data_IF_773239904907
#
_entry.id   IF_773239904907
#
_cell.length_a   1.000
_cell.length_b   1.000
_cell.length_c   1.000
_cell.angle_alpha   90.00
_cell.angle_beta   90.00
_cell.angle_gamma   90.00
#
_symmetry.space_group_name_H-M   'P 1'
#
loop_
_entity.id
_entity.type
_entity.pdbx_description
1 polymer ?
#
# COMPACT_ATOMS: atom_id res chain seq x y z
N UNK A 1 18.31 5.05 1.54
CA UNK A 1 18.03 4.69 2.70
C UNK A 1 16.53 3.90 2.73
N UNK A 2 16.17 2.96 3.65
CA UNK A 2 15.35 2.31 3.45
C UNK A 2 13.95 2.40 4.78
N UNK A 3 13.04 2.35 4.83
CA UNK A 3 12.18 2.60 5.97
C UNK A 3 11.15 1.76 6.00
N UNK A 4 10.45 1.59 7.24
CA UNK A 4 8.74 1.11 6.80
C UNK A 4 7.92 2.15 7.14
N UNK A 5 6.55 2.15 6.83
CA UNK A 5 5.62 2.80 7.31
C UNK A 5 5.31 2.46 8.91
N UNK A 6 4.87 3.92 9.18
CA UNK A 6 4.06 3.46 10.89
C UNK A 6 3.40 2.63 11.22
N UNK A 7 3.30 2.06 12.07
CA UNK A 7 2.57 0.92 12.81
C UNK A 7 1.42 1.41 12.60
N UNK A 8 0.76 2.67 13.31
CA UNK A 8 -0.65 2.95 13.39
C UNK A 8 -1.08 3.04 12.00
N UNK A 9 -0.47 2.96 10.46
CA UNK A 9 -1.00 3.09 9.42
C UNK A 9 -1.22 1.72 8.99
N UNK A 10 -0.85 0.57 9.73
CA UNK A 10 -1.39 -0.43 9.50
C UNK A 10 -3.32 -0.68 10.13
N UNK A 11 -3.83 -1.11 8.89
CA UNK A 11 -5.08 -1.46 9.21
C UNK A 11 -5.66 -2.45 8.87
N UNK A 12 -5.98 -3.64 9.45
CA UNK A 12 -6.21 -4.91 9.36
C UNK A 12 -7.83 -5.89 8.95
N UNK A 13 -8.53 -4.92 9.86
CA UNK A 13 -10.30 -4.92 9.35
C UNK A 13 -10.91 -3.57 8.79
N UNK A 14 -11.24 -3.78 7.42
CA UNK A 14 -11.57 -2.61 7.04
C UNK A 14 -13.81 -2.61 6.59
N UNK A 15 -14.47 -1.92 7.30
CA UNK A 15 -15.53 -1.48 7.34
C UNK A 15 -16.03 -0.90 6.42
N UNK A 16 -16.63 -0.85 5.65
CA UNK A 16 -17.32 -0.04 4.18
C UNK A 16 -18.42 0.29 4.24
N UNK A 17 -18.70 1.28 4.26
CA UNK A 17 -20.09 1.96 4.20
C UNK A 17 -20.75 2.82 3.33
N UNK A 18 -21.92 2.26 3.13
CA UNK A 18 -22.06 2.59 1.46
C UNK A 18 -23.53 2.46 1.17
N UNK A 19 -24.21 2.53 -0.36
CA UNK A 19 -25.78 3.15 -0.57
C UNK A 19 -26.07 4.01 0.38
N UNK A 20 -25.56 5.26 0.25
CA UNK A 20 -26.18 6.39 0.86
C UNK A 20 -27.53 6.80 0.83
N UNK A 21 -28.50 7.03 1.75
CA UNK A 21 -29.73 8.06 1.51
C UNK A 21 -29.37 9.37 1.84
N UNK A 22 -29.36 9.97 1.02
CA UNK A 22 -29.08 11.71 0.97
C UNK A 22 -30.25 12.26 2.11
N UNK A 23 -31.66 11.86 1.65
CA UNK A 23 -32.77 11.57 2.14
C UNK A 23 -32.84 11.37 3.48
N UNK A 24 -32.12 10.60 3.86
CA UNK A 24 -32.85 9.67 5.43
C UNK A 24 -30.73 10.36 6.32
N UNK A 25 -29.99 11.14 5.16
CA UNK A 25 -28.70 11.23 5.72
C UNK A 25 -28.00 10.19 6.32
N UNK A 26 -28.39 8.55 5.55
CA UNK A 26 -27.49 7.77 6.37
C UNK A 26 -26.99 6.41 5.53
N UNK A 27 -26.31 6.28 5.55
CA UNK A 27 -25.63 5.00 4.86
C UNK A 27 -26.81 4.04 5.26
N UNK A 28 -27.02 3.20 4.22
CA UNK A 28 -27.96 1.59 4.08
C UNK A 28 -27.58 0.45 4.12
N UNK A 29 -26.41 0.48 4.10
CA UNK A 29 -25.37 -1.33 3.66
C UNK A 29 -23.98 -0.73 4.06
N UNK A 30 -23.41 -2.00 4.66
CA UNK A 30 -22.17 -2.25 5.54
C UNK A 30 -21.60 -3.50 4.80
N UNK A 31 -20.17 -3.42 4.40
CA UNK A 31 -19.62 -4.72 3.53
C UNK A 31 -18.38 -4.39 4.91
N UNK A 32 -17.27 -5.84 5.50
CA UNK A 32 -16.44 -5.80 6.28
C UNK A 32 -15.53 -6.63 5.37
N UNK A 33 -14.40 -6.81 5.53
CA UNK A 33 -13.09 -7.94 5.59
C UNK A 33 -11.85 -7.23 6.37
N UNK A 34 -11.71 -8.48 7.03
CA UNK A 34 -10.42 -8.45 7.88
C UNK A 34 -9.36 -9.63 7.42
N UNK A 35 -8.27 -9.68 8.00
CA UNK A 35 -7.26 -10.28 7.75
C UNK A 35 -6.67 -11.08 8.85
N UNK A 36 -7.05 -12.03 9.53
CA UNK A 36 -6.52 -13.32 10.84
C UNK A 36 -5.07 -13.41 11.11
N UNK A 37 -4.13 -13.13 9.81
CA UNK A 37 -2.64 -12.87 9.67
C UNK A 37 -2.30 -11.59 10.07
N UNK A 38 -2.54 -10.43 9.89
CA UNK A 38 -2.16 -9.41 10.01
C UNK A 38 -2.65 -9.18 11.53
N UNK A 39 -3.54 -9.77 12.00
CA UNK A 39 -4.49 -9.66 13.15
C UNK A 39 -3.42 -10.43 14.59
N UNK A 40 -3.01 -11.24 14.00
CA UNK A 40 -1.82 -11.91 15.36
C UNK A 40 -0.65 -11.11 15.33
N UNK A 41 -0.57 -11.74 16.62
CA UNK A 41 0.74 -11.29 17.53
C UNK A 41 2.12 -11.06 16.91
N UNK A 42 2.83 -12.18 15.94
CA UNK A 42 3.40 -12.11 14.75
C UNK A 42 4.14 -11.34 13.76
N UNK A 43 3.14 -10.75 12.90
CA UNK A 43 3.44 -10.09 11.77
C UNK A 43 3.45 -8.77 12.21
N UNK A 44 2.98 -8.00 13.13
CA UNK A 44 2.44 -6.49 13.74
C UNK A 44 2.81 -5.99 14.83
N UNK A 45 2.78 -7.07 15.88
CA UNK A 45 2.79 -7.12 17.44
C UNK A 45 0.91 -6.80 17.84
N UNK A 46 0.26 -6.77 16.70
CA UNK A 46 -1.17 -6.13 17.62
C UNK A 46 -1.65 -7.87 17.98
N UNK A 47 -2.29 -8.06 18.58
CA UNK A 47 -3.48 -9.07 19.08
C UNK A 47 -4.24 -8.76 18.76
N UNK A 48 -4.61 -7.72 18.24
CA UNK A 48 -6.47 -7.55 18.10
C UNK A 48 -6.67 -6.65 16.67
N UNK A 49 -7.59 -6.54 16.41
CA UNK A 49 -8.13 -5.82 15.06
C UNK A 49 -7.87 -4.23 15.45
N UNK A 50 -7.25 -3.48 14.28
CA UNK A 50 -6.87 -2.59 14.13
C UNK A 50 -7.66 -1.92 12.75
N UNK A 51 -9.09 -1.16 13.04
CA UNK A 51 -10.49 -1.12 12.28
C UNK A 51 -10.21 0.47 11.77
N UNK A 52 -10.88 0.73 10.48
CA UNK A 52 -10.85 1.80 9.82
C UNK A 52 -12.40 1.52 9.20
N UNK A 53 -13.03 2.79 9.20
CA UNK A 53 -14.19 2.67 8.46
C UNK A 53 -14.06 3.45 7.53
N UNK A 54 -14.44 3.18 6.17
CA UNK A 54 -14.81 3.96 5.26
C UNK A 54 -15.94 4.27 4.67
N UNK A 55 -16.18 5.44 4.60
CA UNK A 55 -17.39 6.00 4.19
C UNK A 55 -17.95 6.48 2.68
N UNK A 56 -18.43 5.61 1.57
CA UNK A 56 -18.67 5.76 0.19
C UNK A 56 -19.65 5.89 -0.19
N UNK A 57 -20.06 7.34 0.06
CA UNK A 57 -21.37 7.21 -0.35
C UNK A 57 -22.13 7.77 -1.83
N UNK A 58 -20.74 7.39 -3.24
CA UNK A 58 -21.04 6.99 -4.63
C UNK A 58 -21.02 5.50 -4.76
N UNK A 59 -21.05 4.29 -3.89
CA UNK A 59 -21.19 3.18 -4.20
C UNK A 59 -22.58 2.77 -3.97
N UNK A 60 -22.96 2.04 -4.91
CA UNK A 60 -24.58 1.50 -4.33
C UNK A 60 -24.52 0.42 -4.77
N UNK A 61 -23.30 -0.28 -5.16
CA UNK A 61 -23.55 -1.85 -5.79
C UNK A 61 -22.72 -2.71 -4.49
N UNK A 62 -23.53 -3.74 -4.22
CA UNK A 62 -22.73 -5.04 -3.49
C UNK A 62 -21.13 -5.47 -3.96
N UNK A 63 -21.34 -5.63 -5.17
CA UNK A 63 -20.01 -6.39 -5.56
C UNK A 63 -18.84 -5.24 -5.66
N UNK A 64 -19.58 -3.76 -6.01
CA UNK A 64 -18.07 -3.24 -6.42
C UNK A 64 -17.51 -2.72 -4.69
N UNK A 65 -18.16 -2.68 -3.71
CA UNK A 65 -18.44 -2.56 -2.26
C UNK A 65 -17.25 -3.41 -1.87
N UNK A 66 -17.42 -5.01 -2.10
CA UNK A 66 -17.05 -5.93 -1.65
C UNK A 66 -15.70 -5.84 -2.57
N UNK A 67 -15.43 -5.69 -3.75
CA UNK A 67 -14.06 -5.43 -4.19
C UNK A 67 -12.97 -4.35 -3.24
N UNK A 68 -13.89 -3.24 -3.58
CA UNK A 68 -13.26 -2.32 -2.53
C UNK A 68 -12.44 -2.41 -1.30
N UNK A 69 -13.56 -2.99 -0.80
CA UNK A 69 -13.08 -3.60 0.60
C UNK A 69 -11.67 -4.22 0.74
N UNK A 70 -11.75 -5.18 -0.48
CA UNK A 70 -10.50 -6.34 -0.16
C UNK A 70 -9.55 -5.86 -0.60
N UNK A 71 -9.43 -4.73 -1.49
CA UNK A 71 -8.26 -3.74 -2.18
C UNK A 71 -7.86 -3.13 -0.84
N UNK A 72 -8.60 -2.32 -0.42
CA UNK A 72 -8.36 -1.71 0.95
C UNK A 72 -7.64 -2.14 1.67
N UNK A 73 -8.43 -3.27 2.06
CA UNK A 73 -7.70 -4.44 3.61
C UNK A 73 -6.41 -4.90 2.85
N UNK A 74 -5.98 -5.39 1.81
CA UNK A 74 -4.61 -6.02 1.01
C UNK A 74 -3.86 -4.64 0.63
N UNK A 75 -3.86 -3.54 0.72
CA UNK A 75 -3.28 -2.65 1.17
C UNK A 75 -2.77 -2.04 2.72
N UNK A 76 -3.66 -1.81 3.32
CA UNK A 76 -3.34 -1.78 4.60
C UNK A 76 -3.19 -2.37 5.56
N UNK A 77 -3.33 -3.36 5.15
CA UNK A 77 -2.99 -4.91 6.47
C UNK A 77 -1.49 -5.03 6.42
N UNK A 78 -0.43 -4.39 6.27
CA UNK A 78 0.61 -4.80 6.20
C UNK A 78 1.95 -3.53 5.93
N UNK A 79 2.71 -2.96 7.00
CA UNK A 79 3.41 -1.97 6.97
C UNK A 79 4.07 -2.13 5.50
N UNK A 80 4.37 -0.69 4.86
CA UNK A 80 4.86 -0.86 4.03
C UNK A 80 6.16 -0.53 3.58
N UNK A 81 7.33 -1.03 2.90
CA UNK A 81 8.42 -0.21 2.74
C UNK A 81 8.91 1.09 1.74
N UNK A 82 9.49 1.67 2.57
CA UNK A 82 9.65 2.82 1.71
C UNK A 82 11.14 2.90 1.52
N UNK A 83 11.20 3.26 0.22
CA UNK A 83 12.97 3.36 -0.55
C UNK A 83 12.84 4.91 -1.30
N UNK A 84 14.53 5.11 -0.26
CA UNK A 84 14.82 6.67 -0.92
C UNK A 84 15.77 5.87 -1.66
N UNK A 85 16.52 6.34 -3.08
CA UNK A 85 17.68 6.77 -3.77
C UNK A 85 17.63 7.85 -4.61
N UNK A 86 19.03 8.21 -4.98
CA UNK A 86 19.28 8.98 -5.95
C UNK A 86 19.83 8.01 -7.07
N UNK A 87 19.68 8.72 -8.31
CA UNK A 87 19.92 8.45 -9.43
C UNK A 87 20.92 9.13 -9.96
N UNK A 88 22.07 9.01 -10.57
CA UNK A 88 23.06 9.65 -11.49
C UNK A 88 22.89 9.28 -12.75
N UNK A 89 21.54 9.01 -13.43
CA UNK A 89 21.87 8.56 -14.77
C UNK A 89 20.41 9.82 -15.30
N UNK A 90 20.87 10.42 -16.15
CA UNK A 90 19.60 11.21 -16.92
C UNK A 90 18.83 10.48 -17.32
N UNK A 91 18.88 9.10 -17.99
CA UNK A 91 18.12 7.95 -18.23
C UNK A 91 16.95 7.71 -17.15
N UNK A 92 16.91 8.22 -15.88
CA UNK A 92 15.50 8.03 -15.38
C UNK A 92 14.97 9.25 -15.14
N UNK A 93 15.38 10.36 -15.77
CA UNK A 93 14.54 11.66 -15.60
C UNK A 93 13.22 11.94 -16.04
N UNK A 94 12.66 10.51 -17.07
CA UNK A 94 11.48 10.43 -17.74
C UNK A 94 10.36 9.93 -16.46
N UNK A 95 10.62 9.19 -15.11
CA UNK A 95 9.96 9.03 -14.00
C UNK A 95 9.18 10.09 -13.64
N UNK A 96 7.85 9.92 -13.32
CA UNK A 96 6.85 10.95 -12.68
C UNK A 96 6.65 10.06 -11.12
N UNK A 97 5.65 10.94 -10.65
CA UNK A 97 5.22 10.76 -9.21
C UNK A 97 3.96 9.89 -9.82
N UNK A 98 3.34 8.71 -9.07
CA UNK A 98 2.51 7.57 -9.35
C UNK A 98 3.35 6.79 -10.62
N UNK A 99 4.03 7.03 -11.21
CA UNK A 99 5.01 5.97 -11.90
C UNK A 99 4.94 4.65 -10.68
N UNK A 100 4.99 3.38 -11.50
CA UNK A 100 5.34 2.48 -10.89
C UNK A 100 6.49 1.57 -11.21
N UNK A 101 7.62 1.14 -9.99
CA UNK A 101 8.90 1.05 -10.87
C UNK A 101 9.31 -0.33 -10.16
N UNK A 102 10.16 -1.73 -10.34
CA UNK A 102 10.73 -2.53 -9.57
C UNK A 102 11.80 -2.55 -10.49
N UNK A 103 12.97 -3.12 -8.67
CA UNK A 103 14.28 -3.30 -8.82
C UNK A 103 14.80 -4.91 -9.42
N UNK A 104 15.02 -4.88 -10.57
CA UNK A 104 15.27 -6.38 -11.27
C UNK A 104 16.86 -6.95 -10.99
N UNK A 105 17.82 -5.93 -10.87
CA UNK A 105 19.38 -6.37 -10.65
C UNK A 105 19.84 -5.69 -9.61
N UNK A 106 19.03 -6.13 -8.36
CA UNK A 106 19.51 -5.13 -6.75
C UNK A 106 19.48 -6.46 -6.31
N UNK A 107 21.07 -6.53 -6.61
CA UNK A 107 21.77 -8.05 -5.24
C UNK A 107 21.47 -7.63 -3.48
N UNK A 108 20.89 -7.92 -2.79
CA UNK A 108 20.56 -7.81 -1.79
C UNK A 108 20.89 -7.71 -0.44
N UNK A 109 21.11 -6.69 0.20
CA UNK A 109 21.39 -6.95 2.13
C UNK A 109 19.82 -6.78 2.40
N UNK A 110 19.21 -7.82 3.10
CA UNK A 110 18.01 -7.91 3.39
C UNK A 110 18.07 -6.83 4.97
N UNK A 111 17.36 -5.63 4.05
CA UNK A 111 16.64 -4.62 5.05
C UNK A 111 15.57 -4.97 5.74
N UNK A 112 15.66 -4.69 7.40
CA UNK A 112 14.99 -5.67 8.11
C UNK A 112 13.95 -6.32 8.08
N UNK A 113 15.19 -7.80 7.31
CA UNK A 113 14.59 -9.35 7.35
C UNK A 113 14.02 -9.46 6.04
N UNK A 114 13.48 -8.06 5.34
CA UNK A 114 13.07 -8.17 4.34
C UNK A 114 13.57 -8.00 2.75
N UNK A 115 13.63 -8.38 1.47
CA UNK A 115 14.76 -8.15 0.84
C UNK A 115 13.45 -7.22 -0.15
N UNK A 116 14.18 -6.18 -0.69
CA UNK A 116 13.80 -4.84 -1.93
C UNK A 116 13.40 -5.90 -3.06
N UNK A 117 13.95 -6.75 -3.65
CA UNK A 117 13.76 -7.82 -4.79
C UNK A 117 14.12 -8.91 -4.13
N UNK A 118 13.19 -10.56 -3.89
CA UNK A 118 13.75 -11.48 -3.57
C UNK A 118 14.21 -12.70 -5.02
N UNK A 119 13.88 -12.08 -5.65
CA UNK A 119 14.10 -12.73 -6.97
C UNK A 119 12.86 -13.90 -7.87
N UNK A 120 12.34 -14.02 -6.53
CA UNK A 120 11.08 -15.32 -6.71
C UNK A 120 9.48 -14.21 -6.75
N UNK A 121 9.58 -12.94 -6.19
CA UNK A 121 8.87 -12.26 -6.10
C UNK A 121 8.82 -10.97 -6.65
N UNK A 122 8.59 -10.31 -7.43
CA UNK A 122 8.64 -8.61 -8.16
C UNK A 122 7.71 -8.03 -7.08
N UNK A 123 8.59 -7.15 -6.42
CA UNK A 123 8.31 -6.27 -5.73
C UNK A 123 7.70 -5.09 -6.07
N UNK A 124 6.57 -4.60 -6.58
CA UNK A 124 6.61 -3.08 -7.30
C UNK A 124 6.49 -1.85 -5.54
N UNK A 125 7.16 -0.97 -6.40
CA UNK A 125 7.09 0.75 -5.54
C UNK A 125 6.35 1.46 -6.46
N UNK A 126 5.18 2.50 -5.96
CA UNK A 126 4.86 3.77 -6.01
C UNK A 126 5.87 4.72 -5.85
N UNK A 127 6.11 5.53 -7.04
CA UNK A 127 6.83 6.92 -6.93
C UNK A 127 5.97 8.15 -5.67
N UNK A 128 6.39 8.05 -4.94
CA UNK A 128 5.37 9.42 -3.84
C UNK A 128 6.23 10.53 -4.13
N UNK A 129 7.90 10.37 -4.42
CA UNK A 129 8.11 12.03 -4.47
C UNK A 129 9.06 12.06 -5.50
N UNK A 130 9.93 12.94 -6.09
CA UNK A 130 10.87 13.13 -6.95
C UNK A 130 11.42 14.22 -7.13
N UNK A 131 12.37 14.54 -6.83
CA UNK A 131 13.30 15.81 -7.20
C UNK A 131 14.60 15.90 -8.37
N UNK A 132 14.32 16.57 -9.52
CA UNK A 132 15.25 15.84 -10.01
C UNK A 132 16.17 17.17 -10.63
N UNK A 133 17.20 16.86 -10.84
CA UNK A 133 18.22 17.83 -11.43
C UNK A 133 18.73 17.47 -12.92
N UNK A 134 19.87 18.17 -13.32
CA UNK A 134 20.48 18.23 -14.79
C UNK A 134 21.07 16.72 -14.67
N UNK A 135 21.77 15.98 -14.19
CA UNK A 135 22.14 14.46 -13.64
C UNK A 135 21.88 14.08 -13.03
N UNK A 136 21.17 13.84 -11.97
CA UNK A 136 20.45 13.02 -11.22
C UNK A 136 19.18 13.27 -10.90
N UNK A 137 18.29 12.21 -9.79
CA UNK A 137 16.78 12.45 -9.33
C UNK A 137 17.27 11.81 -8.60
N UNK A 138 16.40 12.35 -6.87
CA UNK A 138 15.98 11.68 -5.62
C UNK A 138 14.95 10.97 -6.15
N UNK A 139 14.76 9.86 -5.27
CA UNK A 139 13.18 9.46 -5.48
C UNK A 139 13.09 8.79 -4.25
N UNK A 140 11.95 9.08 -4.08
CA UNK A 140 11.29 8.13 -2.67
C UNK A 140 10.09 7.65 -3.54
N UNK A 141 10.33 6.23 -2.94
CA UNK A 141 8.82 4.91 -3.60
C UNK A 141 8.08 4.50 -2.25
N UNK A 142 6.89 4.11 -2.28
CA UNK A 142 6.72 3.11 -1.25
C UNK A 142 5.83 1.98 -2.01
N UNK A 143 6.17 0.62 -1.57
CA UNK A 143 5.37 -0.46 -1.66
C UNK A 143 4.30 -0.67 -1.96
N UNK A 144 3.76 -0.72 -2.89
CA UNK A 144 2.69 -0.90 -3.23
C UNK A 144 1.67 -2.73 -3.33
N UNK A 145 2.59 -3.39 -3.68
CA UNK A 145 2.32 -4.91 -3.29
C UNK A 145 3.26 -5.87 -3.61
N UNK A 146 3.33 -7.18 -3.39
CA UNK A 146 3.74 -8.37 -4.18
C UNK A 146 2.76 -8.56 -5.03
N UNK A 147 3.17 -8.45 -6.00
CA UNK A 147 2.60 -8.97 -7.24
C UNK A 147 3.28 -10.56 -7.34
N UNK A 148 2.29 -11.47 -7.11
CA UNK A 148 2.33 -13.30 -7.31
C UNK A 148 2.05 -12.71 -8.74
N UNK A 149 3.11 -12.75 -9.52
CA UNK A 149 2.84 -13.37 -11.25
C UNK A 149 2.94 -15.25 -11.15
#
# INVERSE_FOLDING_TARGET
KVSKTALSLVKNKIVFKYNYDYAAKQTLSETSSSDSTSQGSTVNGFNQAATIEILASQVIDDTTATKLTAAYKNLMKSRKNIFKFTTNSPKYNHLEIGDIVNFTNFTNPKIYGTEVNDGSTNKFYIITDISKSITSADIECIQVGDVDV
#
